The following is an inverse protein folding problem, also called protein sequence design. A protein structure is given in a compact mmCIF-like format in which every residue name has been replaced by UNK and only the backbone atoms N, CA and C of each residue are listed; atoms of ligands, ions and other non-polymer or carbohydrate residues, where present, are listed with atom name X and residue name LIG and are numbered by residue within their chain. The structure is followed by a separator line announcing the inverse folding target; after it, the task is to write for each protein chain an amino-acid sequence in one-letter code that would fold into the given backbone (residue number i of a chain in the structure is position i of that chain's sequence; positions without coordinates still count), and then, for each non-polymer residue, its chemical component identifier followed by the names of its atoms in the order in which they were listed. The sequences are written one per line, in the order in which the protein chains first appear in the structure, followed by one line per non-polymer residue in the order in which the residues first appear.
data_IF_741121675134
#
_entry.id   IF_741121675134
#
_cell.length_a   1.000
_cell.length_b   1.000
_cell.length_c   1.000
_cell.angle_alpha   90.00
_cell.angle_beta   90.00
_cell.angle_gamma   90.00
#
_symmetry.space_group_name_H-M   'P 1'
#
loop_
_entity.id
_entity.type
_entity.pdbx_description
1 polymer ?
#
# COMPACT_ATOMS: atom_id res chain seq x y z
N UNK A 1 1.11 0.18 27.21
CA UNK A 1 -0.04 1.21 26.30
C UNK A 1 0.79 1.93 25.79
N UNK A 2 1.03 1.26 24.38
CA UNK A 2 1.94 2.53 23.44
C UNK A 2 1.03 3.78 23.04
N UNK A 3 0.97 4.81 23.25
CA UNK A 3 0.36 5.96 22.94
C UNK A 3 0.53 6.23 21.84
N UNK A 4 -0.69 6.44 20.67
CA UNK A 4 -0.38 6.87 19.24
C UNK A 4 0.00 8.34 19.21
N UNK A 5 0.45 9.05 18.24
CA UNK A 5 0.53 10.05 18.14
C UNK A 5 0.00 11.06 16.42
N UNK A 6 -0.34 12.15 17.20
CA UNK A 6 -0.68 12.97 15.75
C UNK A 6 0.35 13.84 15.87
N UNK A 7 0.56 14.24 14.02
CA UNK A 7 1.44 15.36 13.55
C UNK A 7 0.37 16.01 12.58
N UNK A 8 1.04 17.39 12.38
CA UNK A 8 0.12 17.96 10.91
C UNK A 8 0.65 17.56 9.91
N UNK A 9 0.43 17.66 8.60
CA UNK A 9 0.88 16.87 7.52
C UNK A 9 1.84 18.42 6.90
N UNK A 10 2.87 17.92 6.17
CA UNK A 10 3.88 19.14 6.14
C UNK A 10 4.88 19.20 7.47
N UNK A 11 4.74 18.84 8.85
CA UNK A 11 6.17 19.28 9.67
C UNK A 11 6.57 18.06 9.80
N UNK A 12 7.82 18.02 10.86
CA UNK A 12 8.76 16.87 11.14
C UNK A 12 7.92 15.66 11.21
N UNK A 13 8.11 14.41 10.56
CA UNK A 13 7.69 13.32 11.68
C UNK A 13 7.86 13.36 12.96
N UNK A 14 6.80 12.59 13.96
CA UNK A 14 7.10 12.22 15.24
C UNK A 14 8.53 11.64 15.24
N UNK A 15 9.02 11.74 16.81
CA UNK A 15 10.49 10.44 16.88
C UNK A 15 9.98 9.23 16.94
N UNK A 16 8.89 8.61 17.14
CA UNK A 16 8.03 7.83 16.90
C UNK A 16 8.31 6.97 15.34
N UNK A 17 8.10 7.46 14.35
CA UNK A 17 8.15 7.30 13.03
C UNK A 17 9.24 6.81 12.71
N UNK A 18 9.67 5.23 11.98
CA UNK A 18 10.94 5.16 11.40
C UNK A 18 11.26 5.84 10.55
N UNK A 19 12.49 6.12 10.08
CA UNK A 19 13.24 6.96 9.72
C UNK A 19 12.80 6.13 8.00
N UNK A 20 12.37 4.65 7.67
CA UNK A 20 12.49 4.22 6.29
C UNK A 20 10.81 4.50 5.96
N UNK A 21 9.74 5.36 6.73
CA UNK A 21 8.52 5.64 6.24
C UNK A 21 8.99 7.31 5.72
N UNK A 22 9.73 7.80 6.37
CA UNK A 22 9.91 9.21 6.06
C UNK A 22 9.52 10.31 4.18
N UNK A 23 10.33 9.14 3.23
CA UNK A 23 10.63 9.53 2.01
C UNK A 23 8.62 9.52 1.68
N UNK A 24 8.42 7.95 2.16
CA UNK A 24 7.08 7.05 1.71
C UNK A 24 6.22 8.69 2.29
N UNK A 25 5.94 9.05 3.58
CA UNK A 25 4.62 10.32 4.39
C UNK A 25 5.02 11.21 3.25
N UNK A 26 5.97 11.87 3.23
CA UNK A 26 6.56 12.98 1.80
C UNK A 26 5.97 12.81 0.71
N UNK A 27 6.25 11.90 -0.10
CA UNK A 27 5.14 11.04 -1.49
C UNK A 27 3.64 10.90 -1.24
N UNK A 28 2.93 10.61 0.41
CA UNK A 28 1.31 10.77 -0.01
C UNK A 28 0.96 12.26 0.63
N UNK A 29 2.20 13.05 1.41
CA UNK A 29 1.46 14.23 1.31
C UNK A 29 1.50 15.65 0.30
N UNK A 30 2.28 14.83 -0.73
CA UNK A 30 2.21 15.61 -1.96
C UNK A 30 1.53 15.24 -3.12
N UNK A 31 0.59 13.77 -2.54
CA UNK A 31 -0.74 13.55 -3.91
C UNK A 31 -1.40 14.05 -3.03
N UNK A 32 -1.63 13.65 -2.18
CA UNK A 32 -2.70 14.40 -0.73
C UNK A 32 -2.70 15.63 -0.47
N UNK A 33 -2.70 16.78 -0.77
CA UNK A 33 -2.94 18.22 -0.62
C UNK A 33 -3.84 18.73 0.50
N UNK A 34 -4.39 18.13 0.07
CA UNK A 34 -5.90 18.32 1.29
C UNK A 34 -6.30 17.64 2.29
N UNK A 35 -5.19 16.85 3.12
CA UNK A 35 -4.62 16.34 4.15
C UNK A 35 -4.23 16.87 5.28
N UNK A 36 -4.78 17.20 6.25
CA UNK A 36 -4.40 18.02 7.29
C UNK A 36 -3.51 17.74 8.60
N UNK A 37 -3.49 16.19 8.39
CA UNK A 37 -2.73 15.19 9.95
C UNK A 37 -2.60 14.11 9.77
N UNK A 38 -1.47 13.47 9.99
CA UNK A 38 -1.40 12.33 10.36
C UNK A 38 -1.20 11.54 11.67
N UNK A 39 -2.00 10.73 11.61
CA UNK A 39 -1.94 9.69 12.77
C UNK A 39 -1.37 8.64 12.84
N UNK A 40 -0.41 8.60 13.70
CA UNK A 40 0.43 7.33 14.08
C UNK A 40 -0.20 6.05 15.02
N UNK A 41 -0.44 5.02 14.67
CA UNK A 41 -1.05 3.85 15.84
C UNK A 41 0.19 2.81 15.99
N UNK A 42 0.12 2.14 16.91
CA UNK A 42 1.00 0.89 16.76
C UNK A 42 0.18 -0.28 17.15
N UNK A 43 0.56 -1.23 16.58
CA UNK A 43 -0.68 -2.48 16.08
C UNK A 43 0.36 -3.39 16.27
N UNK A 44 -0.12 -4.51 17.08
CA UNK A 44 1.00 -5.67 17.11
C UNK A 44 2.83 -5.29 17.27
N UNK A 45 3.02 -3.72 17.81
CA UNK A 45 4.19 -3.61 17.61
C UNK A 45 4.36 -2.82 16.11
N UNK A 46 3.85 -2.79 15.27
CA UNK A 46 3.84 -2.27 13.68
C UNK A 46 3.44 -1.08 13.64
N UNK A 47 4.32 0.23 14.09
CA UNK A 47 4.22 1.55 13.01
C UNK A 47 2.82 1.33 11.97
N UNK A 48 2.08 2.03 12.02
CA UNK A 48 0.79 2.91 11.21
C UNK A 48 0.55 4.11 11.38
N UNK A 49 1.25 4.67 9.99
CA UNK A 49 0.71 6.16 9.90
C UNK A 49 -0.22 6.53 8.74
N UNK A 50 -1.43 6.91 9.32
CA UNK A 50 -2.92 7.10 8.70
C UNK A 50 -2.78 8.91 8.53
N UNK A 51 -2.90 9.19 7.01
CA UNK A 51 -2.77 10.48 6.89
C UNK A 51 -4.66 10.54 6.29
N UNK A 52 -5.03 11.68 7.64
CA UNK A 52 -6.69 12.32 7.43
C UNK A 52 -7.50 10.71 6.83
N UNK A 53 -7.40 9.84 7.42
CA UNK A 53 -8.09 8.77 6.73
C UNK A 53 -8.48 9.02 5.06
N UNK A 54 -7.82 8.97 4.35
CA UNK A 54 -7.13 9.27 2.74
C UNK A 54 -6.47 8.47 2.45
N UNK A 55 -4.84 7.92 3.38
CA UNK A 55 -4.09 6.78 3.10
C UNK A 55 -3.58 6.41 4.20
N UNK A 56 -2.74 5.37 4.17
CA UNK A 56 -1.65 5.18 5.16
C UNK A 56 -0.51 4.50 4.12
N UNK A 57 0.53 4.52 5.69
CA UNK A 57 1.88 3.88 5.52
C UNK A 57 2.32 3.29 6.74
N UNK A 58 3.08 2.13 6.06
CA UNK A 58 3.00 1.02 7.42
C UNK A 58 4.36 0.54 7.11
N UNK A 59 4.81 -0.67 7.98
CA UNK A 59 6.35 -1.94 7.56
C UNK A 59 5.31 -2.85 7.73
N UNK A 60 5.69 -4.17 6.81
CA UNK A 60 5.29 -5.24 6.60
C UNK A 60 6.59 -5.79 7.62
N UNK A 61 5.89 -7.28 7.81
CA UNK A 61 6.70 -8.27 8.82
C UNK A 61 8.11 -8.35 8.60
N UNK A 62 8.48 -8.13 7.45
CA UNK A 62 9.76 -7.74 6.69
C UNK A 62 10.39 -7.00 6.92
N UNK A 63 9.81 -5.53 7.74
CA UNK A 63 10.68 -4.16 7.74
C UNK A 63 10.12 -3.54 6.13
N UNK A 64 9.73 -3.51 5.19
CA UNK A 64 9.05 -2.99 3.76
C UNK A 64 7.94 -2.17 4.03
N UNK A 65 8.38 -1.23 3.14
CA UNK A 65 7.38 -0.04 3.52
C UNK A 65 6.17 -0.38 2.43
N UNK A 66 5.24 -0.47 3.30
CA UNK A 66 3.63 -0.33 2.42
C UNK A 66 2.80 0.67 2.57
N UNK A 67 2.28 1.31 1.42
CA UNK A 67 1.39 2.31 1.22
C UNK A 67 -0.03 2.26 0.63
N UNK A 68 -1.25 2.71 0.45
CA UNK A 68 -2.40 2.52 0.19
C UNK A 68 -3.10 3.24 0.52
N UNK A 69 -4.32 3.33 -0.62
CA UNK A 69 -5.20 4.61 -0.35
C UNK A 69 -6.14 3.23 1.32
N UNK A 70 -6.56 4.52 2.18
CA UNK A 70 -8.16 3.64 2.83
C UNK A 70 -9.12 3.67 2.32
N UNK A 71 -9.29 2.82 2.31
CA UNK A 71 -10.76 2.62 1.19
C UNK A 71 -11.49 2.55 2.75
N UNK A 72 -12.62 2.98 2.51
CA UNK A 72 -14.08 3.45 3.50
C UNK A 72 -14.52 2.01 3.63
N UNK A 73 -13.91 1.48 5.04
CA UNK A 73 -14.98 0.09 5.48
C UNK A 73 -13.88 -0.58 5.60
N UNK A 74 -12.53 -0.65 5.12
CA UNK A 74 -11.28 -1.43 5.39
C UNK A 74 -10.11 -1.48 6.78
N UNK A 75 -11.01 -0.78 7.95
CA UNK A 75 -9.90 -0.92 8.96
C UNK A 75 -9.16 -2.33 9.02
N UNK A 76 -7.49 -1.47 8.79
CA UNK A 76 -6.25 -2.57 8.74
C UNK A 76 -6.10 -3.82 8.76
N UNK A 77 -7.01 -4.59 8.39
CA UNK A 77 -7.16 -5.73 7.94
C UNK A 77 -6.14 -6.21 6.25
N UNK A 78 -6.61 -5.57 5.40
CA UNK A 78 -6.22 -5.73 3.89
C UNK A 78 -4.74 -5.52 3.57
N UNK A 79 -3.93 -5.07 4.58
CA UNK A 79 -2.32 -5.24 4.66
C UNK A 79 -1.72 -6.82 4.17
N UNK A 80 -2.48 -7.56 3.96
CA UNK A 80 -1.67 -9.33 3.95
C UNK A 80 -2.18 -9.68 2.37
N UNK A 81 -2.34 -8.71 1.26
CA UNK A 81 -2.38 -9.24 0.36
C UNK A 81 -1.41 -7.49 -1.08
N UNK A 82 -0.19 -7.47 -0.81
CA UNK A 82 0.48 -7.05 -1.94
C UNK A 82 0.12 -7.85 -3.35
N UNK A 83 -0.04 -7.56 -4.25
CA UNK A 83 0.64 -8.19 -5.35
C UNK A 83 2.15 -8.24 -5.20
N UNK A 84 2.67 -9.31 -5.44
CA UNK A 84 4.17 -9.66 -5.58
C UNK A 84 4.47 -8.73 -6.93
N UNK A 85 5.40 -8.31 -7.09
CA UNK A 85 5.91 -7.69 -8.22
C UNK A 85 6.15 -8.67 -9.26
N UNK A 86 5.59 -8.15 -10.40
CA UNK A 86 5.40 -8.98 -11.89
C UNK A 86 6.43 -7.54 -12.46
N UNK A 87 7.26 -7.86 -12.55
CA UNK A 87 8.49 -6.87 -13.42
C UNK A 87 8.20 -7.09 -14.76
N UNK A 88 7.60 -5.99 -15.76
CA UNK A 88 7.79 -5.49 -16.86
C UNK A 88 8.98 -5.89 -17.71
N UNK A 89 8.17 -7.71 -18.20
CA UNK A 89 9.44 -8.33 -19.48
C UNK A 89 7.97 -7.75 -20.80
N UNK A 90 8.87 -7.00 -21.63
CA UNK A 90 8.08 -6.93 -22.55
C UNK A 90 8.70 -7.88 -23.40
N UNK A 91 8.25 -8.73 -24.54
CA UNK A 91 8.93 -9.10 -26.58
C UNK A 91 7.65 -9.43 -26.79
N UNK A 92 6.65 -9.34 -27.40
CA UNK A 92 6.15 -9.73 -29.14
C UNK A 92 5.64 -10.79 -29.20
N UNK A 93 4.57 -10.96 -29.90
CA UNK A 93 4.57 -11.63 -30.74
C UNK A 93 3.84 -13.25 -31.02
N UNK A 94 2.54 -13.22 -31.67
CA UNK A 94 1.80 -14.71 -31.60
C UNK A 94 0.16 -14.48 -32.25
N UNK A 95 -0.02 -14.62 -33.08
CA UNK A 95 -1.33 -14.23 -33.97
C UNK A 95 -2.34 -14.92 -32.90
N UNK A 96 -3.59 -14.29 -33.46
CA UNK A 96 -4.72 -14.77 -33.50
C UNK A 96 -5.11 -15.90 -34.33
N UNK A 97 -5.50 -17.07 -33.56
CA UNK A 97 -6.04 -18.69 -34.20
C UNK A 97 -7.56 -18.61 -33.24
N UNK A 98 -8.30 -18.68 -33.83
CA UNK A 98 -9.99 -18.80 -33.85
C UNK A 98 -10.16 -19.24 -34.53
N UNK A 99 -9.50 -21.06 -35.03
CA UNK A 99 -10.03 -21.65 -35.42
C UNK A 99 -10.09 -23.36 -35.14
N UNK A 100 -11.17 -23.72 -34.33
CA UNK A 100 -12.21 -24.83 -34.91
C UNK A 100 -11.25 -26.07 -35.29
N UNK A 101 -11.48 -26.91 -34.20
CA UNK A 101 -11.87 -28.46 -34.71
C UNK A 101 -12.56 -29.20 -33.91
N UNK A 102 -13.97 -29.05 -34.32
CA UNK A 102 -14.72 -30.09 -34.40
C UNK A 102 -14.39 -31.65 -33.39
N UNK A 103 -14.85 -32.01 -32.61
CA UNK A 103 -15.74 -33.14 -32.26
C UNK A 103 -14.94 -34.51 -32.62
N UNK A 104 -13.99 -35.39 -32.00
CA UNK A 104 -13.80 -36.41 -31.81
C UNK A 104 -13.47 -37.57 -30.97
N UNK A 105 -14.31 -37.07 -30.05
CA UNK A 105 -14.45 -37.84 -28.44
C UNK A 105 -15.69 -38.87 -28.92
N UNK A 106 -16.02 -39.53 -29.62
CA UNK A 106 -16.87 -40.77 -29.64
C UNK A 106 -16.03 -41.85 -30.66
N UNK A 107 -15.74 -42.38 -29.96
CA UNK A 107 -15.08 -43.84 -30.74
C UNK A 107 -14.86 -45.00 -29.26
#
# INVERSE_FOLDING_TARGET
MQLGARWRAGDAPHRGVPDALHGTIAEQEAQHPSAEAWTLTWLEGRPVCELDDVAFVTLDVVGRVRTGPLREGDGAASALHAPHDRAAGGAADGAADPDDDDDDWLK
#
